data_IF_351533601314
#
_entry.id   IF_351533601314
#
_cell.length_a   1.000
_cell.length_b   1.000
_cell.length_c   1.000
_cell.angle_alpha   90.00
_cell.angle_beta   90.00
_cell.angle_gamma   90.00
#
_symmetry.space_group_name_H-M   'P 1'
#
loop_
_entity.id
_entity.type
_entity.pdbx_description
1 polymer ?
#
# COMPACT_ATOMS: atom_id res chain seq x y z
N UNK A 1 18.10 -52.94 -5.85
CA UNK A 1 18.91 -52.05 -5.85
C UNK A 1 18.61 -50.59 -6.21
N UNK A 2 18.49 -50.22 -5.49
CA UNK A 2 17.50 -48.96 -5.22
C UNK A 2 17.72 -47.77 -5.85
N UNK A 3 17.45 -46.98 -6.67
CA UNK A 3 17.53 -45.47 -7.56
C UNK A 3 17.42 -44.26 -6.39
N UNK A 4 18.65 -43.78 -6.30
CA UNK A 4 18.62 -42.43 -5.75
C UNK A 4 18.63 -41.35 -6.37
N UNK A 5 17.50 -40.83 -6.32
CA UNK A 5 16.89 -39.06 -7.05
C UNK A 5 17.84 -38.21 -6.09
N UNK A 6 18.91 -37.93 -6.06
CA UNK A 6 19.14 -36.46 -6.11
C UNK A 6 18.48 -35.56 -6.22
N UNK A 7 17.54 -34.87 -5.90
CA UNK A 7 16.85 -33.98 -5.91
C UNK A 7 17.84 -32.44 -5.94
N UNK A 8 18.52 -31.88 -6.85
CA UNK A 8 19.32 -30.74 -6.75
C UNK A 8 18.15 -29.62 -6.65
N UNK A 9 18.07 -29.11 -5.59
CA UNK A 9 17.64 -27.96 -5.31
C UNK A 9 18.44 -26.87 -5.72
N UNK A 10 18.17 -26.17 -6.82
CA UNK A 10 18.88 -25.19 -6.96
C UNK A 10 17.71 -23.51 -7.34
N UNK A 11 18.64 -22.76 -5.34
CA UNK A 11 18.21 -21.83 -5.58
C UNK A 11 18.71 -20.23 -6.21
N UNK A 12 17.86 -20.05 -6.88
CA UNK A 12 17.78 -18.98 -7.76
C UNK A 12 18.39 -17.81 -7.14
N UNK A 13 19.54 -17.16 -7.77
CA UNK A 13 20.14 -16.49 -7.27
C UNK A 13 19.78 -15.00 -7.30
N UNK A 14 19.36 -14.66 -6.53
CA UNK A 14 18.00 -13.27 -6.31
C UNK A 14 16.92 -13.00 -5.81
N UNK A 15 16.35 -14.28 -5.03
CA UNK A 15 15.53 -14.16 -4.37
C UNK A 15 16.06 -13.44 -2.49
N UNK A 16 15.73 -12.29 -2.48
CA UNK A 16 16.17 -11.86 -0.77
C UNK A 16 15.42 -13.26 0.34
N UNK A 17 16.33 -13.00 0.99
CA UNK A 17 15.99 -14.10 2.19
C UNK A 17 14.86 -13.61 3.08
N UNK A 18 13.77 -14.38 2.84
CA UNK A 18 12.68 -14.66 3.45
C UNK A 18 12.73 -13.90 5.03
N UNK A 19 12.67 -13.03 5.55
CA UNK A 19 13.25 -11.89 6.76
C UNK A 19 11.62 -12.49 7.49
N UNK A 20 12.08 -13.57 7.81
CA UNK A 20 11.53 -14.47 9.07
C UNK A 20 11.11 -13.28 10.08
N UNK A 21 10.19 -13.18 10.66
CA UNK A 21 9.71 -11.62 12.14
C UNK A 21 10.13 -10.54 11.87
N UNK A 22 10.44 -9.96 10.71
CA UNK A 22 10.96 -8.76 10.27
C UNK A 22 9.62 -8.17 10.07
N UNK A 23 9.21 -6.51 10.25
CA UNK A 23 8.17 -6.45 9.62
C UNK A 23 8.64 -5.68 8.68
N UNK A 24 7.35 -5.53 7.39
CA UNK A 24 7.16 -5.26 5.60
C UNK A 24 8.34 -4.01 5.59
N UNK A 25 9.13 -3.93 5.23
CA UNK A 25 10.18 -2.77 4.28
C UNK A 25 9.30 -1.83 3.30
N UNK A 26 8.69 -1.14 3.40
CA UNK A 26 7.47 -0.50 2.52
C UNK A 26 8.51 0.92 2.44
N UNK A 27 9.27 1.26 0.33
CA UNK A 27 9.42 2.26 -0.01
C UNK A 27 8.93 3.35 -0.97
N UNK A 28 9.12 4.50 -1.15
CA UNK A 28 8.15 5.28 -1.54
C UNK A 28 9.05 5.34 -2.84
N UNK A 29 8.17 5.01 -3.71
CA UNK A 29 8.62 5.27 -5.48
C UNK A 29 7.96 6.52 -6.29
N UNK A 30 8.24 7.48 -6.14
CA UNK A 30 7.45 8.52 -6.73
C UNK A 30 8.21 8.89 -8.35
N UNK A 31 9.38 7.54 -8.67
CA UNK A 31 9.39 7.96 -10.17
C UNK A 31 9.87 6.62 -10.41
N UNK A 32 10.13 6.13 -11.91
CA UNK A 32 10.58 5.07 -12.16
C UNK A 32 12.28 4.48 -11.89
N UNK A 33 13.06 5.44 -11.61
CA UNK A 33 14.55 5.72 -10.90
C UNK A 33 14.22 5.48 -9.51
N UNK A 34 13.50 6.39 -9.12
CA UNK A 34 12.79 5.55 -7.35
C UNK A 34 12.82 4.26 -7.00
N UNK A 35 11.86 4.24 -8.01
CA UNK A 35 11.43 2.80 -8.30
C UNK A 35 12.22 1.81 -8.21
N UNK A 36 13.14 1.49 -9.21
CA UNK A 36 14.51 1.07 -9.02
C UNK A 36 15.59 0.93 -8.27
N UNK A 37 15.87 2.12 -7.63
CA UNK A 37 16.72 2.53 -6.09
C UNK A 37 16.15 1.95 -5.04
N UNK A 38 14.67 1.69 -4.87
CA UNK A 38 13.76 0.95 -3.82
C UNK A 38 14.02 0.06 -3.72
N UNK A 39 13.53 -0.90 -4.83
CA UNK A 39 14.03 -2.73 -5.20
C UNK A 39 15.55 -2.64 -5.07
N UNK A 40 16.13 -2.15 -5.66
CA UNK A 40 17.65 -2.17 -5.12
C UNK A 40 18.28 -2.40 -4.03
N UNK A 41 17.58 -1.24 -3.20
CA UNK A 41 17.96 -1.33 -1.66
C UNK A 41 17.42 -2.28 -0.68
N UNK A 42 16.48 -3.43 -1.43
CA UNK A 42 15.94 -4.38 -0.50
C UNK A 42 14.59 -4.05 0.00
N UNK A 43 13.78 -3.36 -0.61
CA UNK A 43 12.14 -3.25 -0.21
C UNK A 43 11.37 -4.19 -0.46
N UNK A 44 10.56 -4.77 0.73
CA UNK A 44 9.71 -5.86 0.52
C UNK A 44 8.63 -5.66 -0.63
N UNK A 45 7.80 -3.85 -0.63
CA UNK A 45 7.02 -3.66 -0.72
C UNK A 45 7.35 -1.91 -1.28
N UNK A 46 6.68 -1.37 -2.36
CA UNK A 46 6.88 0.21 -2.93
C UNK A 46 5.31 0.94 -2.85
N UNK A 47 5.11 1.72 -2.45
CA UNK A 47 3.72 2.27 -2.79
C UNK A 47 3.94 3.79 -3.70
N UNK A 48 3.50 3.77 -4.41
CA UNK A 48 3.09 5.20 -5.67
C UNK A 48 1.99 5.34 -6.41
N UNK A 49 1.99 6.47 -7.13
CA UNK A 49 0.52 6.86 -7.38
C UNK A 49 0.69 6.96 -8.76
N UNK A 50 -0.54 6.62 -9.34
CA UNK A 50 -1.09 7.16 -10.92
C UNK A 50 -0.82 8.64 -11.03
N UNK A 51 -1.72 8.86 -11.90
CA UNK A 51 -1.86 10.33 -12.10
C UNK A 51 -2.89 10.97 -12.09
N UNK A 52 -3.36 9.67 -11.88
CA UNK A 52 -5.48 10.18 -11.47
C UNK A 52 -5.43 9.67 -9.64
N UNK A 53 -6.38 10.30 -8.96
CA UNK A 53 -7.04 10.02 -7.72
C UNK A 53 -5.55 9.74 -6.05
N UNK A 54 -4.56 10.26 -6.96
CA UNK A 54 -3.75 10.64 -5.73
C UNK A 54 -3.36 11.90 -5.01
N UNK A 55 -3.30 11.71 -3.92
CA UNK A 55 -3.01 13.11 -3.08
C UNK A 55 -1.76 14.13 -3.73
N UNK A 56 -1.17 13.33 -4.27
CA UNK A 56 0.16 13.87 -4.68
C UNK A 56 -0.17 14.28 -6.10
N UNK A 57 -1.12 14.83 -6.24
CA UNK A 57 -1.52 15.57 -7.86
C UNK A 57 -0.12 16.25 -9.06
N UNK A 58 0.62 16.60 -7.65
CA UNK A 58 1.72 17.61 -8.59
C UNK A 58 3.10 17.03 -8.58
N UNK A 59 2.91 16.01 -8.05
CA UNK A 59 4.01 14.84 -8.63
C UNK A 59 4.03 14.31 -9.62
N UNK A 60 5.38 14.05 -10.12
CA UNK A 60 5.40 12.94 -11.80
C UNK A 60 4.92 12.41 -11.86
N UNK A 61 3.86 11.46 -10.98
CA UNK A 61 3.54 10.18 -11.18
C UNK A 61 3.74 9.46 -12.13
N UNK A 62 2.96 8.10 -12.07
CA UNK A 62 3.18 7.23 -13.01
C UNK A 62 2.01 7.50 -13.96
N UNK A 63 2.38 7.11 -15.25
CA UNK A 63 1.27 7.13 -16.69
C UNK A 63 0.94 5.50 -16.34
N UNK A 64 -0.29 4.90 -16.88
CA UNK A 64 -0.98 3.99 -17.20
C UNK A 64 -0.03 3.08 -17.27
N UNK A 65 0.91 3.27 -18.50
CA UNK A 65 1.75 2.37 -19.13
C UNK A 65 3.60 1.96 -18.00
N UNK A 66 3.63 3.45 -17.31
CA UNK A 66 4.41 3.17 -16.61
C UNK A 66 4.41 2.60 -15.30
N UNK A 67 3.33 2.80 -14.52
CA UNK A 67 2.39 2.05 -13.91
C UNK A 67 2.28 0.43 -14.08
N UNK A 68 1.91 0.25 -15.34
CA UNK A 68 1.99 -1.39 -15.56
C UNK A 68 3.55 -2.02 -15.84
N UNK A 69 4.33 -1.57 -16.38
CA UNK A 69 5.79 -1.16 -16.44
C UNK A 69 6.26 -1.77 -14.87
N UNK A 70 5.86 -0.79 -13.86
CA UNK A 70 6.25 -0.60 -12.68
C UNK A 70 5.67 -2.09 -11.93
N UNK A 71 5.09 -2.24 -11.73
CA UNK A 71 3.97 -3.95 -11.46
C UNK A 71 4.78 -4.85 -11.93
N UNK A 72 5.27 -5.15 -13.33
CA UNK A 72 6.05 -5.79 -13.67
C UNK A 72 7.63 -5.87 -13.43
N UNK A 73 8.01 -4.72 -13.36
CA UNK A 73 8.97 -4.67 -12.99
C UNK A 73 9.24 -5.56 -11.48
N UNK A 74 8.58 -4.61 -10.11
CA UNK A 74 8.79 -4.98 -8.80
C UNK A 74 8.53 -6.69 -8.87
N UNK A 75 7.58 -7.31 -9.22
CA UNK A 75 6.93 -8.70 -9.36
C UNK A 75 8.08 -9.47 -9.88
N UNK A 76 8.71 -9.44 -10.64
CA UNK A 76 10.12 -10.48 -10.98
C UNK A 76 11.17 -10.23 -10.15
N UNK A 77 10.97 -9.55 -8.99
CA UNK A 77 12.14 -9.37 -7.87
C UNK A 77 11.38 -9.37 -6.28
N UNK A 78 10.14 -10.21 -6.57
CA UNK A 78 9.25 -10.43 -5.44
C UNK A 78 8.93 -9.20 -4.68
N UNK A 79 9.10 -7.87 -5.29
CA UNK A 79 8.37 -6.76 -4.66
C UNK A 79 7.32 -6.33 -4.33
N UNK A 80 6.49 -6.27 -3.97
CA UNK A 80 4.96 -6.22 -4.06
C UNK A 80 4.71 -4.36 -4.15
N UNK A 81 3.53 -3.99 -5.05
CA UNK A 81 3.12 -3.16 -5.21
C UNK A 81 1.83 -2.53 -5.20
N UNK A 82 1.94 -1.18 -3.94
CA UNK A 82 0.42 -0.34 -3.88
C UNK A 82 0.44 0.52 -3.93
N UNK A 83 -0.94 1.13 -4.85
CA UNK A 83 -0.94 2.54 -5.33
C UNK A 83 -1.76 3.40 -4.82
N UNK A 84 -1.87 4.17 -4.77
CA UNK A 84 -2.35 5.25 -3.64
C UNK A 84 -4.02 5.68 -4.47
N UNK A 85 -5.23 5.47 -4.09
CA UNK A 85 -5.88 6.26 -4.27
C UNK A 85 -6.93 7.19 -3.50
N UNK A 86 -6.18 8.26 -2.80
CA UNK A 86 -6.80 8.10 -1.58
C UNK A 86 -6.75 10.03 -1.43
N UNK A 87 -7.83 10.21 -2.51
CA UNK A 87 -7.80 11.09 -2.39
C UNK A 87 -9.73 11.63 -1.97
N UNK A 88 -10.02 12.71 -1.81
CA UNK A 88 -11.75 12.61 -1.63
C UNK A 88 -12.86 12.36 -3.19
N UNK A 89 -13.40 12.06 -3.52
CA UNK A 89 -14.03 11.72 -4.75
C UNK A 89 -15.32 12.42 -4.81
N UNK A 90 -16.11 13.08 -5.51
CA UNK A 90 -17.59 13.23 -5.50
C UNK A 90 -17.63 12.45 -6.30
N UNK A 91 -19.49 12.49 -6.39
CA UNK A 91 -20.22 12.00 -7.13
C UNK A 91 -19.97 11.84 -8.88
N UNK A 92 -19.94 12.46 -9.15
CA UNK A 92 -19.51 12.36 -11.12
C UNK A 92 -18.15 12.13 -11.31
N UNK A 93 -17.56 11.74 -10.23
CA UNK A 93 -16.44 10.96 -10.44
C UNK A 93 -15.44 9.32 -9.98
N UNK A 94 -17.03 8.86 -9.61
CA UNK A 94 -17.16 7.66 -9.20
C UNK A 94 -17.48 6.70 -10.34
N UNK A 95 -17.61 7.01 -11.53
CA UNK A 95 -17.67 5.97 -12.62
C UNK A 95 -15.74 5.67 -13.35
N UNK A 96 -14.93 6.87 -13.32
CA UNK A 96 -13.88 7.06 -13.38
C UNK A 96 -13.56 6.36 -12.48
N UNK A 97 -13.59 6.29 -11.21
CA UNK A 97 -12.81 5.45 -10.08
C UNK A 97 -12.97 3.84 -9.80
N UNK A 98 -14.64 3.58 -10.51
CA UNK A 98 -14.55 2.41 -10.71
C UNK A 98 -13.70 1.66 -11.78
N UNK A 99 -14.23 2.40 -12.80
CA UNK A 99 -13.10 1.75 -14.13
C UNK A 99 -11.42 1.90 -13.69
N UNK A 100 -11.22 2.76 -13.11
CA UNK A 100 -9.81 2.83 -12.78
C UNK A 100 -9.30 1.57 -11.47
N UNK A 101 -10.33 1.20 -10.47
CA UNK A 101 -9.65 0.27 -9.50
C UNK A 101 -10.30 -1.18 -10.03
N UNK A 102 -11.00 -1.50 -10.93
CA UNK A 102 -10.90 -2.31 -11.90
C UNK A 102 -9.61 -2.56 -12.94
N UNK A 103 -8.95 -1.86 -13.35
CA UNK A 103 -8.00 -1.46 -14.45
C UNK A 103 -6.67 -1.92 -13.25
N UNK A 104 -6.54 -1.73 -11.55
CA UNK A 104 -5.36 -1.63 -10.94
C UNK A 104 -5.48 -2.81 -10.61
N UNK A 105 -6.69 -3.21 -10.38
CA UNK A 105 -6.95 -4.64 -10.08
C UNK A 105 -6.39 -5.99 -11.62
N UNK A 106 -7.03 -5.60 -12.65
CA UNK A 106 -6.49 -6.20 -14.10
C UNK A 106 -4.70 -6.06 -14.00
N UNK A 107 -4.08 -5.23 -13.94
CA UNK A 107 -2.63 -4.87 -13.88
C UNK A 107 -1.94 -5.88 -12.99
N UNK A 108 -2.68 -6.42 -11.70
CA UNK A 108 -2.09 -7.05 -10.86
C UNK A 108 -1.53 -6.41 -9.56
N UNK A 109 -2.06 -4.78 -9.05
CA UNK A 109 -1.40 -4.21 -7.95
C UNK A 109 -1.90 -5.18 -6.51
N UNK A 110 -0.56 -5.10 -5.77
CA UNK A 110 -0.88 -5.83 -4.51
C UNK A 110 -1.85 -5.64 -3.33
N UNK A 111 -1.89 -4.15 -3.73
CA UNK A 111 -3.29 -3.32 -3.01
C UNK A 111 -3.30 -1.98 -3.01
N UNK A 112 -4.45 -0.88 -2.95
CA UNK A 112 -4.41 0.19 -2.97
C UNK A 112 -4.69 0.70 -1.34
N UNK A 113 -4.40 2.03 -1.48
CA UNK A 113 -4.50 3.04 -0.33
C UNK A 113 -5.58 3.76 -0.76
N UNK A 114 -6.61 3.57 0.14
CA UNK A 114 -7.83 4.75 0.51
C UNK A 114 -7.65 5.43 1.46
N UNK A 115 -8.57 6.57 0.98
CA UNK A 115 -9.01 7.74 2.17
C UNK A 115 -10.56 7.61 1.98
N UNK A 116 -11.20 7.80 1.09
CA UNK A 116 -12.54 7.83 0.59
C UNK A 116 -13.49 6.45 0.98
N UNK A 117 -14.59 6.29 2.86
CA UNK A 117 -15.11 5.42 2.65
C UNK A 117 -15.98 5.13 1.43
N UNK A 118 -16.08 5.45 0.64
CA UNK A 118 -17.28 5.67 -0.71
C UNK A 118 -16.36 4.56 -1.70
N UNK A 119 -15.92 5.31 -1.69
CA UNK A 119 -14.21 4.41 -3.06
C UNK A 119 -14.08 3.29 -2.00
N UNK A 120 -13.93 3.13 -0.84
CA UNK A 120 -13.74 2.00 -0.41
C UNK A 120 -14.80 0.57 -0.65
N UNK A 121 -16.51 1.52 -0.17
CA UNK A 121 -17.18 0.21 -0.80
C UNK A 121 -16.92 -0.06 -2.02
N UNK A 122 -17.29 1.23 -3.14
CA UNK A 122 -17.38 0.89 -4.72
C UNK A 122 -16.12 -0.16 -4.80
N UNK A 123 -14.72 -0.19 -4.46
CA UNK A 123 -13.83 -1.02 -4.39
C UNK A 123 -14.31 -2.48 -4.44
N UNK A 124 -15.13 -2.71 -3.00
CA UNK A 124 -15.86 -4.06 -2.90
C UNK A 124 -16.62 -4.50 -4.26
N UNK A 125 -17.21 -3.64 -4.97
CA UNK A 125 -18.34 -4.27 -5.64
C UNK A 125 -17.52 -4.23 -6.79
N UNK A 126 -16.71 -3.67 -7.62
CA UNK A 126 -16.04 -3.97 -8.38
C UNK A 126 -14.79 -4.67 -8.50
N UNK A 127 -14.16 -4.82 -7.75
CA UNK A 127 -12.66 -5.72 -7.25
C UNK A 127 -12.37 -5.79 -6.13
N UNK A 128 -13.74 -7.09 -5.56
CA UNK A 128 -14.01 -7.71 -3.98
C UNK A 128 -12.43 -8.07 -3.69
N UNK A 129 -11.41 -8.41 -4.40
CA UNK A 129 -10.39 -9.85 -3.90
C UNK A 129 -9.14 -8.82 -3.96
N UNK A 130 -9.46 -7.15 -4.46
CA UNK A 130 -8.50 -6.32 -4.27
C UNK A 130 -7.93 -5.71 -2.91
N UNK A 131 -7.39 -6.14 -2.25
CA UNK A 131 -6.87 -5.74 -0.81
C UNK A 131 -6.82 -4.09 -0.86
N UNK A 132 -7.44 -3.85 -0.16
CA UNK A 132 -7.65 -2.41 0.65
C UNK A 132 -6.84 -1.92 1.82
N UNK A 133 -5.96 -1.00 1.71
CA UNK A 133 -5.37 -0.24 2.82
C UNK A 133 -5.89 1.26 3.29
N UNK A 134 -5.99 1.60 4.41
CA UNK A 134 -6.60 2.66 5.05
C UNK A 134 -5.37 3.91 4.95
N UNK A 135 -5.66 4.31 4.25
CA UNK A 135 -4.29 5.82 4.20
C UNK A 135 -4.24 6.37 5.55
N UNK A 136 -3.13 6.87 5.66
CA UNK A 136 -2.88 7.68 7.09
C UNK A 136 -3.83 9.00 6.71
N UNK A 137 -4.40 9.54 5.40
CA UNK A 137 -4.85 10.64 5.58
C UNK A 137 -6.49 10.17 6.06
N UNK A 138 -6.92 9.07 6.61
CA UNK A 138 -8.22 8.52 7.20
C UNK A 138 -7.74 8.51 8.65
N UNK A 139 -7.11 9.21 8.99
CA UNK A 139 -6.52 9.77 10.59
C UNK A 139 -6.67 8.97 11.31
N UNK A 140 -6.63 7.37 11.13
CA UNK A 140 -6.40 6.69 12.22
C UNK A 140 -5.40 6.25 13.26
N UNK A 141 -6.03 7.00 14.64
CA UNK A 141 -4.64 6.74 15.82
C UNK A 141 -5.14 6.11 16.94
N UNK A 142 -6.23 4.80 17.11
CA UNK A 142 -6.84 4.07 18.26
C UNK A 142 -7.79 3.41 17.74
N UNK A 143 -7.28 2.20 18.83
CA UNK A 143 -7.94 0.88 18.84
C UNK A 143 -8.75 1.05 18.10
N UNK A 144 -9.70 2.01 17.99
CA UNK A 144 -11.72 1.70 17.52
C UNK A 144 -11.54 1.76 16.12
N UNK A 145 -10.49 3.04 15.74
CA UNK A 145 -10.67 3.29 14.56
C UNK A 145 -9.98 2.58 13.69
N UNK A 146 -9.17 1.29 13.95
CA UNK A 146 -8.54 0.28 13.52
C UNK A 146 -9.29 -0.99 13.76
N UNK A 147 -10.17 -1.02 14.50
CA UNK A 147 -11.47 -1.94 14.84
C UNK A 147 -12.12 -1.41 13.85
N UNK A 148 -12.61 -0.36 13.07
CA UNK A 148 -13.66 0.52 12.08
C UNK A 148 -13.33 -0.35 10.97
N UNK A 149 -12.09 -0.39 10.41
CA UNK A 149 -11.20 -0.43 8.83
C UNK A 149 -11.65 -1.59 9.43
N UNK A 150 -11.40 -2.48 9.92
CA UNK A 150 -11.44 -3.79 9.76
C UNK A 150 -13.02 -4.03 9.40
N UNK A 151 -14.16 -3.37 9.79
CA UNK A 151 -15.19 -3.76 9.54
C UNK A 151 -15.56 -3.29 8.13
N UNK A 152 -14.94 -2.46 7.69
CA UNK A 152 -15.05 -1.95 6.26
C UNK A 152 -13.84 -2.56 5.18
N UNK A 153 -13.27 -3.68 6.27
CA UNK A 153 -13.09 -4.71 5.20
C UNK A 153 -11.24 -4.16 4.62
N UNK A 154 -10.53 -3.29 5.29
CA UNK A 154 -9.78 -3.14 5.29
C UNK A 154 -8.47 -3.82 5.62
N UNK A 155 -7.44 -4.65 4.99
CA UNK A 155 -6.21 -5.21 5.45
C UNK A 155 -5.58 -4.99 6.18
N UNK A 156 -5.42 -3.63 6.09
CA UNK A 156 -4.04 -2.43 6.62
C UNK A 156 -4.35 -1.39 7.16
N UNK A 157 -3.93 -0.81 7.75
CA UNK A 157 -4.01 0.79 8.29
C UNK A 157 -2.40 1.89 8.66
N UNK A 158 -2.76 2.62 7.85
CA UNK A 158 -1.57 3.49 8.27
C UNK A 158 -1.48 4.31 8.92
N UNK A 159 -1.43 3.91 10.19
CA UNK A 159 -1.47 4.66 11.44
C UNK A 159 -0.91 6.11 11.09
N UNK A 160 -1.63 6.99 11.69
CA UNK A 160 -1.44 8.57 12.19
C UNK A 160 -0.16 8.65 12.38
N UNK A 161 0.59 9.88 12.03
CA UNK A 161 1.96 10.14 12.78
C UNK A 161 2.05 10.68 14.37
N UNK A 162 1.11 10.90 14.89
CA UNK A 162 0.84 11.55 16.21
C UNK A 162 1.20 10.68 17.25
N UNK A 163 0.82 9.66 17.02
CA UNK A 163 1.21 8.27 17.88
C UNK A 163 2.41 8.27 18.57
N UNK A 164 2.90 7.92 20.21
CA UNK A 164 3.57 7.02 20.67
C UNK A 164 4.08 5.82 20.54
N UNK A 165 5.55 5.39 20.69
CA UNK A 165 5.90 4.12 20.06
C UNK A 165 4.87 3.20 20.92
N UNK A 166 4.79 3.38 22.72
CA UNK A 166 4.01 2.22 22.95
C UNK A 166 2.29 2.40 22.90
N UNK A 167 1.77 3.61 22.27
CA UNK A 167 0.20 3.45 21.47
C UNK A 167 0.22 2.80 20.41
N UNK A 168 1.20 2.87 19.64
CA UNK A 168 1.14 1.93 18.13
C UNK A 168 1.92 0.39 18.74
N UNK A 169 2.76 0.21 19.63
CA UNK A 169 2.84 -1.57 20.04
C UNK A 169 1.40 -1.81 20.43
N UNK A 170 0.59 -0.75 21.26
CA UNK A 170 -1.12 -1.67 21.62
C UNK A 170 -1.46 -1.87 20.47
N UNK A 171 -1.84 -0.98 19.78
CA UNK A 171 -2.34 -1.15 18.56
C UNK A 171 -2.50 -2.00 17.60
N UNK A 172 -0.77 -2.45 17.29
CA UNK A 172 -0.09 -3.20 16.54
C UNK A 172 -0.80 -4.72 17.11
N UNK A 173 0.04 -5.18 18.10
CA UNK A 173 -0.84 -6.23 19.17
C UNK A 173 -2.26 -6.69 18.73
N UNK A 174 -3.09 -5.72 19.20
CA UNK A 174 -4.28 -5.55 19.13
C UNK A 174 -4.91 -5.72 17.58
N UNK A 175 -4.23 -5.31 16.30
CA UNK A 175 -4.77 -5.62 15.20
C UNK A 175 -4.19 -6.64 14.52
N UNK A 176 -3.33 -7.32 14.67
CA UNK A 176 -2.80 -8.62 14.58
C UNK A 176 -3.68 -9.84 15.27
N UNK A 177 -4.10 -9.57 16.12
CA UNK A 177 -5.29 -10.27 17.34
C UNK A 177 -6.47 -10.50 16.23
N UNK A 178 -6.65 -9.37 15.48
CA UNK A 178 -8.22 -9.27 14.70
C UNK A 178 -7.83 -9.70 13.51
N UNK A 179 -6.52 -9.66 12.86
CA UNK A 179 -5.86 -10.28 11.51
C UNK A 179 -6.04 -8.76 10.56
N UNK A 180 -5.88 -7.72 10.93
CA UNK A 180 -5.66 -6.65 10.33
C UNK A 180 -3.93 -5.86 10.44
N UNK A 181 -3.45 -5.83 9.26
CA UNK A 181 -1.90 -4.97 9.16
C UNK A 181 -2.13 -4.01 10.02
N UNK A 182 -0.75 -3.31 10.29
CA UNK A 182 -0.69 -2.27 10.98
C UNK A 182 0.85 -1.20 10.01
N UNK A 183 0.49 0.04 9.76
CA UNK A 183 1.82 0.59 8.93
C UNK A 183 1.92 1.32 9.49
N UNK A 184 3.02 1.92 9.72
CA UNK A 184 3.79 2.87 10.68
C UNK A 184 5.14 4.14 9.55
N UNK A 185 4.80 5.19 9.99
CA UNK A 185 6.08 5.99 9.30
C UNK A 185 7.35 5.61 9.79
N UNK A 186 8.09 5.33 9.44
CA UNK A 186 9.91 5.22 10.18
C UNK A 186 10.35 6.04 9.75
N UNK A 187 10.26 6.58 9.20
CA UNK A 187 11.60 7.80 7.93
C UNK A 187 10.67 8.47 7.41
N UNK A 188 10.76 9.83 6.93
CA UNK A 188 10.32 10.56 5.99
C UNK A 188 10.60 12.37 6.52
N UNK A 189 10.49 12.86 5.46
CA UNK A 189 10.03 14.63 5.59
C UNK A 189 8.85 14.86 6.91
N UNK A 190 9.35 15.81 7.73
CA UNK A 190 8.58 15.85 8.91
C UNK A 190 7.18 16.82 8.20
N UNK A 191 5.93 16.48 8.59
CA UNK A 191 5.12 17.53 8.22
C UNK A 191 4.31 18.34 9.59
N UNK A 192 3.76 19.64 9.05
CA UNK A 192 3.37 20.13 10.33
C UNK A 192 2.22 20.08 10.56
N UNK A 193 1.34 19.31 9.28
CA UNK A 193 -0.20 19.44 9.62
C UNK A 193 -0.12 17.80 10.27
N UNK A 194 -1.56 17.40 10.83
CA UNK A 194 -1.99 16.95 11.54
C UNK A 194 -2.11 15.61 10.51
N UNK A 195 -2.23 14.54 10.67
CA UNK A 195 -2.06 13.13 9.38
C UNK A 195 -3.77 13.57 8.90
N UNK A 196 -3.80 13.22 7.88
CA UNK A 196 -5.05 13.51 6.93
C UNK A 196 -6.14 15.28 7.11
N UNK A 197 -5.41 16.02 7.94
CA UNK A 197 -6.09 17.37 8.07
C UNK A 197 -5.30 18.49 7.01
N UNK A 198 -3.89 17.95 6.00
CA UNK A 198 -3.79 19.09 5.15
C UNK A 198 -4.17 19.57 4.35
N UNK A 199 -4.50 20.91 4.54
CA UNK A 199 -5.38 21.81 3.55
C UNK A 199 -4.39 21.97 2.49
N UNK A 200 -3.38 22.17 2.23
CA UNK A 200 -2.37 22.66 1.19
C UNK A 200 -2.11 21.60 0.17
N UNK A 201 -2.35 20.40 0.91
CA UNK A 201 -2.03 19.49 -0.26
C UNK A 201 -3.62 19.32 -0.77
N UNK A 202 -4.31 19.58 -1.03
CA UNK A 202 -6.21 19.44 -1.33
C UNK A 202 -6.15 20.68 -2.32
N UNK A 203 -5.49 21.74 -2.55
CA UNK A 203 -5.60 22.67 -3.33
C UNK A 203 -4.86 22.51 -4.45
#
# INVERSE_FOLDING_TARGET
MPHDHHRVSGSCPGASPVRENLPELLAPAGSPEALTAAVAAGADAVYLSGRRFGARRYAANFSDEELRSAVDYAHLRGVRVYVTVNTLIRDAELPDVAAYLLWLYETGVDAVLVQDTGVASLAREVAPDLPLHASTQMTVHNREGVARALREGFSRVVLARELTLTEIEGIAEDGEAQGIGVEVFAHGALCYCYSGQCLLSSV
#
